data_IF_255140178624
#
_entry.id   IF_255140178624
#
_cell.length_a   1.000
_cell.length_b   1.000
_cell.length_c   1.000
_cell.angle_alpha   90.00
_cell.angle_beta   90.00
_cell.angle_gamma   90.00
#
_symmetry.space_group_name_H-M   'P 1'
#
loop_
_entity.id
_entity.type
_entity.pdbx_description
1 polymer ?
#
# COMPACT_ATOMS: atom_id res chain seq x y z
N UNK A 1 21.12 -5.03 31.12
CA UNK A 1 20.78 -3.80 30.72
C UNK A 1 19.10 -3.57 30.31
N UNK A 2 18.62 -3.69 31.98
CA UNK A 2 17.50 -3.51 32.14
C UNK A 2 17.66 -2.33 33.28
N UNK A 3 17.17 -1.08 32.58
CA UNK A 3 17.19 0.25 33.49
C UNK A 3 15.86 1.47 33.03
N UNK A 4 14.88 0.67 32.05
CA UNK A 4 13.78 1.21 31.13
C UNK A 4 13.28 0.21 31.50
N UNK A 5 12.09 0.80 31.95
CA UNK A 5 10.58 0.23 31.32
C UNK A 5 9.76 -0.54 29.33
N UNK A 6 9.45 -1.63 29.66
CA UNK A 6 9.37 -1.32 28.60
C UNK A 6 8.10 -0.63 27.51
N UNK A 7 7.34 -0.71 28.69
CA UNK A 7 6.07 0.17 28.56
C UNK A 7 6.47 2.29 28.19
N UNK A 8 7.77 2.25 29.06
CA UNK A 8 8.49 3.90 28.47
C UNK A 8 8.89 3.78 27.24
N UNK A 9 9.58 2.41 27.08
CA UNK A 9 10.50 2.15 25.48
C UNK A 9 9.31 2.42 24.57
N UNK A 10 8.08 1.45 24.38
CA UNK A 10 6.83 1.46 23.94
C UNK A 10 6.35 2.55 23.71
N UNK A 11 5.98 3.57 24.67
CA UNK A 11 5.75 5.05 24.53
C UNK A 11 6.29 5.91 23.96
N UNK A 12 7.93 5.68 23.58
CA UNK A 12 8.55 6.53 23.38
C UNK A 12 8.63 6.28 21.96
N UNK A 13 8.84 5.13 21.20
CA UNK A 13 8.54 4.58 19.91
C UNK A 13 6.78 4.97 19.04
N UNK A 14 5.61 4.64 19.96
CA UNK A 14 5.12 5.21 19.31
C UNK A 14 4.66 6.85 19.35
N UNK A 15 5.21 8.03 20.14
CA UNK A 15 5.23 9.40 20.12
C UNK A 15 6.01 9.26 18.93
N UNK A 16 7.19 9.09 18.71
CA UNK A 16 8.27 9.03 17.60
C UNK A 16 7.86 8.87 16.18
N UNK A 17 7.02 7.41 16.32
CA UNK A 17 5.96 6.94 14.90
C UNK A 17 5.07 8.25 14.87
N UNK A 18 4.52 8.94 15.30
CA UNK A 18 3.43 9.89 15.36
C UNK A 18 4.01 11.06 14.28
N UNK A 19 4.94 11.28 15.06
CA UNK A 19 5.99 12.47 14.76
C UNK A 19 6.39 12.44 13.43
N UNK A 20 7.46 10.78 13.02
CA UNK A 20 7.58 10.93 11.37
C UNK A 20 6.52 10.46 11.06
N UNK A 21 5.66 10.06 10.86
CA UNK A 21 3.99 10.07 10.42
C UNK A 21 3.17 11.53 9.64
N UNK A 22 3.67 12.06 10.68
CA UNK A 22 3.16 13.40 10.42
C UNK A 22 4.04 14.28 9.59
N UNK A 23 5.13 14.36 9.66
CA UNK A 23 6.24 14.57 8.40
C UNK A 23 6.48 14.20 6.97
N UNK A 24 6.12 12.69 7.16
CA UNK A 24 5.80 12.35 5.91
C UNK A 24 4.61 12.36 5.04
N UNK A 25 3.45 12.71 5.96
CA UNK A 25 2.22 13.00 5.36
C UNK A 25 1.96 14.33 4.78
N UNK A 26 2.87 15.42 5.31
CA UNK A 26 2.41 17.00 5.53
C UNK A 26 2.73 17.53 3.98
N UNK A 27 3.81 16.99 3.38
CA UNK A 27 4.38 17.41 2.05
C UNK A 27 4.17 16.01 0.67
N UNK A 28 2.70 15.57 0.62
CA UNK A 28 2.77 15.14 -0.10
C UNK A 28 1.93 16.17 -1.33
N UNK A 29 2.15 15.95 -2.41
CA UNK A 29 1.59 16.26 -4.03
C UNK A 29 -0.29 16.83 -4.15
N UNK A 30 -0.74 17.44 -4.44
CA UNK A 30 -2.12 17.35 -3.81
C UNK A 30 -2.55 16.43 -4.97
N UNK A 31 -2.43 15.94 -5.59
CA UNK A 31 -2.63 15.08 -6.80
C UNK A 31 -2.45 13.72 -6.23
N UNK A 32 -2.05 13.22 -5.11
CA UNK A 32 -1.46 11.74 -4.44
C UNK A 32 -2.05 12.05 -3.14
N UNK A 33 -3.42 12.74 -2.73
CA UNK A 33 -4.13 12.17 -1.40
C UNK A 33 -5.24 11.37 -1.71
N UNK A 34 -5.57 11.29 -2.88
CA UNK A 34 -6.74 10.10 -3.13
C UNK A 34 -5.86 8.76 -3.11
N UNK A 35 -4.53 9.00 -4.06
CA UNK A 35 -3.63 7.96 -3.75
C UNK A 35 -3.20 7.38 -1.94
N UNK A 36 -2.89 8.26 -1.68
CA UNK A 36 -2.44 8.96 -0.35
C UNK A 36 -3.07 7.21 0.86
N UNK A 37 -4.36 8.24 0.73
CA UNK A 37 -5.91 7.46 1.58
C UNK A 37 -6.16 6.10 1.21
N UNK A 38 -5.73 5.54 -0.13
CA UNK A 38 -5.72 3.95 -0.53
C UNK A 38 -4.21 3.49 0.17
N UNK A 39 -2.97 3.93 0.23
CA UNK A 39 -2.36 3.87 0.69
C UNK A 39 -2.48 3.48 2.12
N UNK A 40 -2.74 4.03 2.35
CA UNK A 40 -3.16 3.97 4.54
C UNK A 40 -3.90 2.96 4.34
N UNK A 41 -5.11 2.43 3.71
CA UNK A 41 -5.83 1.48 4.19
C UNK A 41 -5.11 0.43 4.17
N UNK A 42 -4.00 0.25 3.01
CA UNK A 42 -3.55 -0.93 2.69
C UNK A 42 -2.29 -1.51 4.03
N UNK A 43 -1.68 -0.22 4.32
CA UNK A 43 -0.75 -0.32 5.32
C UNK A 43 -1.55 -1.08 6.81
N UNK A 44 -2.74 -0.24 7.16
CA UNK A 44 -3.36 -0.44 8.16
C UNK A 44 -4.15 -2.36 7.95
N UNK A 45 -3.71 -2.73 7.50
CA UNK A 45 -3.74 -4.62 7.36
C UNK A 45 -2.82 -5.16 7.85
N UNK A 46 -2.03 -4.66 8.55
CA UNK A 46 -1.15 -4.81 9.53
C UNK A 46 -1.63 -5.49 11.05
N UNK A 47 -2.88 -5.40 10.71
CA UNK A 47 -3.43 -6.05 12.00
C UNK A 47 -3.41 -7.37 11.61
N UNK A 48 -3.49 -8.55 10.14
CA UNK A 48 -3.20 -9.63 9.88
C UNK A 48 -2.06 -10.29 11.22
N UNK A 49 -1.01 -9.98 11.53
CA UNK A 49 -0.07 -9.82 12.37
C UNK A 49 -0.71 -10.37 13.99
N UNK A 50 -1.66 -9.74 14.13
CA UNK A 50 -2.15 -9.90 15.45
C UNK A 50 -3.21 -10.63 15.54
N UNK A 51 -3.99 -10.84 13.70
CA UNK A 51 -4.95 -12.13 13.68
C UNK A 51 -4.36 -13.39 13.81
N UNK A 52 -2.99 -13.62 12.83
CA UNK A 52 -2.13 -14.77 13.27
C UNK A 52 -1.94 -15.21 14.42
N UNK A 53 -1.47 -14.55 15.26
CA UNK A 53 -0.99 -14.89 16.62
C UNK A 53 -2.69 -15.05 17.66
N UNK A 54 -3.39 -14.92 17.55
CA UNK A 54 -5.12 -14.95 17.80
C UNK A 54 -5.04 -16.38 17.17
N UNK A 55 -5.25 -16.39 15.98
CA UNK A 55 -5.20 -18.13 15.33
C UNK A 55 -4.52 -18.48 15.98
N UNK A 56 -3.15 -18.93 16.45
CA UNK A 56 -2.22 -19.29 16.64
C UNK A 56 -2.41 -19.94 18.24
N UNK A 57 -2.09 -19.06 18.57
CA UNK A 57 -2.45 -19.14 20.55
C UNK A 57 -3.74 -19.13 21.34
N UNK A 58 -4.97 -19.16 20.79
CA UNK A 58 -5.98 -19.52 21.07
C UNK A 58 -6.25 -20.69 21.63
N UNK A 59 -6.96 -21.10 22.76
CA UNK A 59 -7.12 -22.69 22.99
C UNK A 59 -8.61 -22.76 22.69
N UNK A 60 -9.06 -21.82 22.92
CA UNK A 60 -10.75 -22.07 23.07
C UNK A 60 -10.94 -22.15 21.74
N UNK A 61 -12.27 -23.31 21.14
CA UNK A 61 -13.00 -23.52 20.09
C UNK A 61 -13.40 -21.96 18.89
N UNK A 62 -14.21 -21.60 20.50
CA UNK A 62 -14.56 -20.04 19.60
C UNK A 62 -13.54 -18.98 19.23
N UNK A 63 -12.32 -18.50 20.21
CA UNK A 63 -11.41 -18.09 19.87
C UNK A 63 -10.44 -18.49 18.74
N UNK A 64 -10.29 -19.72 18.55
CA UNK A 64 -9.91 -19.98 17.35
C UNK A 64 -10.55 -20.23 15.68
N UNK A 65 -11.65 -20.16 16.15
CA UNK A 65 -12.58 -19.90 15.01
C UNK A 65 -12.63 -18.25 14.67
N UNK A 66 -12.46 -17.68 15.58
CA UNK A 66 -12.49 -16.14 15.53
C UNK A 66 -11.13 -15.94 14.91
N UNK A 67 -10.50 -16.03 15.59
CA UNK A 67 -9.09 -15.76 14.97
C UNK A 67 -8.59 -16.11 13.77
N UNK A 68 -9.31 -17.43 12.89
CA UNK A 68 -9.00 -17.83 11.75
C UNK A 68 -10.15 -16.50 10.91
N UNK A 69 -11.66 -16.47 11.53
CA UNK A 69 -12.33 -15.42 10.20
C UNK A 69 -11.15 -14.00 10.55
N UNK A 70 -10.73 -13.87 11.71
CA UNK A 70 -10.50 -12.25 11.72
C UNK A 70 -8.93 -12.27 10.69
N UNK A 71 -8.33 -13.37 10.35
CA UNK A 71 -7.07 -13.24 9.42
C UNK A 71 -7.96 -13.46 8.09
N UNK A 72 -8.66 -14.10 7.69
CA UNK A 72 -9.75 -14.00 6.24
C UNK A 72 -10.29 -12.85 6.43
N UNK A 73 -10.28 -12.33 7.10
CA UNK A 73 -11.04 -10.52 6.63
C UNK A 73 -9.95 -9.81 6.70
N UNK A 74 -8.54 -10.03 7.33
CA UNK A 74 -7.27 -8.86 7.75
C UNK A 74 -6.95 -9.03 5.86
N UNK A 75 -6.82 -10.63 5.31
CA UNK A 75 -6.20 -10.67 4.03
C UNK A 75 -7.20 -9.75 2.94
N UNK A 76 -8.00 -9.42 3.03
CA UNK A 76 -9.35 -9.23 2.40
C UNK A 76 -8.71 -7.80 2.14
N UNK A 77 -8.23 -6.91 3.12
CA UNK A 77 -7.74 -5.60 3.20
C UNK A 77 -6.53 -5.59 2.82
N UNK A 78 -5.36 -7.04 3.08
CA UNK A 78 -3.79 -6.63 2.47
C UNK A 78 -4.38 -6.53 1.15
N UNK A 79 -5.21 -7.51 0.57
CA UNK A 79 -4.92 -7.58 -1.55
C UNK A 79 -5.83 -6.39 -1.69
N UNK A 80 -7.20 -6.10 -0.97
CA UNK A 80 -8.07 -5.39 -1.65
C UNK A 80 -6.98 -4.27 -2.06
N UNK A 81 -6.65 -3.46 -0.33
CA UNK A 81 -6.11 -2.38 -0.32
C UNK A 81 -5.06 -2.28 -1.45
N UNK A 82 -3.69 -2.71 -1.61
CA UNK A 82 -2.60 -3.30 -2.58
C UNK A 82 -2.80 -3.18 -3.83
N UNK A 83 -4.12 -3.90 -4.41
CA UNK A 83 -4.39 -4.14 -5.51
C UNK A 83 -5.03 -2.50 -6.47
N UNK A 84 -6.16 -2.45 -5.13
CA UNK A 84 -6.45 -0.43 -5.58
C UNK A 84 -5.41 0.48 -5.56
N UNK A 85 -4.35 0.56 -4.92
CA UNK A 85 -3.40 1.24 -4.39
C UNK A 85 -2.68 1.28 -6.05
N UNK A 86 -2.34 -0.07 -6.43
CA UNK A 86 -1.68 -0.01 -7.83
C UNK A 86 -2.48 0.52 -9.04
N UNK A 87 -3.82 0.10 -9.24
CA UNK A 87 -4.74 0.85 -10.08
C UNK A 87 -4.80 1.97 -10.20
N UNK A 88 -4.72 2.77 -9.19
CA UNK A 88 -4.28 4.57 -8.91
C UNK A 88 -3.32 5.06 -9.25
N UNK A 89 -2.11 4.16 -8.62
CA UNK A 89 -0.65 4.81 -8.99
C UNK A 89 -0.88 4.47 -10.52
N UNK A 90 -1.26 3.59 -11.23
CA UNK A 90 -0.39 3.25 -12.77
C UNK A 90 -1.66 4.09 -13.56
N UNK A 91 -2.20 4.75 -13.06
CA UNK A 91 -2.89 5.89 -13.56
C UNK A 91 -1.88 7.88 -13.64
N UNK A 92 -1.36 7.34 -13.13
CA UNK A 92 -0.06 8.36 -12.27
C UNK A 92 1.15 7.91 -13.73
N UNK A 93 1.07 7.02 -14.36
CA UNK A 93 2.23 6.60 -15.30
C UNK A 93 2.13 6.75 -16.81
N UNK A 94 2.99 7.99 -16.80
CA UNK A 94 2.67 8.21 -18.82
C UNK A 94 2.87 7.10 -19.07
N UNK A 95 1.87 6.38 -20.05
CA UNK A 95 2.16 5.28 -20.93
C UNK A 95 3.39 5.78 -22.08
N UNK A 96 4.30 4.70 -21.80
CA UNK A 96 4.87 4.83 -23.13
C UNK A 96 4.55 5.23 -23.98
N UNK A 97 4.90 5.97 -25.07
CA UNK A 97 4.68 5.94 -26.34
C UNK A 97 4.65 5.25 -27.41
N UNK A 98 3.70 4.36 -27.21
CA UNK A 98 3.80 3.13 -28.19
C UNK A 98 4.78 3.33 -29.64
N UNK A 99 5.49 3.01 -29.58
CA UNK A 99 6.57 3.26 -30.68
C UNK A 99 5.84 3.68 -31.95
N UNK A 100 5.51 4.65 -32.39
CA UNK A 100 4.81 4.76 -34.08
C UNK A 100 6.08 4.06 -34.84
N UNK A 101 5.62 2.43 -35.13
CA UNK A 101 6.14 1.91 -36.14
C UNK A 101 5.72 2.67 -37.10
N UNK A 102 7.09 3.78 -37.41
CA UNK A 102 7.29 4.70 -38.79
C UNK A 102 6.91 3.01 -39.87
N UNK A 103 6.13 2.78 -40.77
CA UNK A 103 5.96 2.48 -41.97
C UNK A 103 6.89 2.90 -42.91
N UNK A 104 7.96 2.11 -43.82
CA UNK A 104 8.68 2.63 -44.98
C UNK A 104 7.73 2.98 -46.29
N UNK A 105 7.98 3.78 -46.76
CA UNK A 105 7.69 4.28 -48.30
C UNK A 105 6.46 4.28 -48.57
N UNK A 106 6.14 5.70 -49.31
CA UNK A 106 5.34 6.05 -50.18
C UNK A 106 4.91 7.46 -50.42
N UNK A 107 6.19 8.05 -51.22
CA UNK A 107 5.71 9.44 -52.27
C UNK A 107 6.96 9.32 -53.26
N UNK A 108 6.87 8.28 -54.43
CA UNK A 108 7.47 8.76 -55.58
C UNK A 108 6.52 9.23 -56.62
N UNK A 109 6.10 10.54 -56.48
CA UNK A 109 6.22 11.45 -57.52
C UNK A 109 5.48 12.86 -57.58
N UNK A 110 6.49 13.83 -57.68
CA UNK A 110 5.91 14.85 -58.12
C UNK A 110 7.30 16.08 -58.05
N UNK A 111 7.70 15.67 -59.21
CA UNK A 111 8.98 16.89 -60.31
C UNK A 111 8.84 16.79 -61.45
N UNK A 112 7.52 17.43 -61.83
CA UNK A 112 7.56 18.00 -62.95
C UNK A 112 8.01 19.25 -63.35
N UNK A 113 9.06 19.36 -64.33
CA UNK A 113 9.48 21.17 -64.63
C UNK A 113 10.83 21.30 -63.92
#
# INVERSE_FOLDING_TARGET
MEMVNHTVINLIIFVLAIYVGYHVVWNVTPALHTPLMSVTNAISAIIIVGAMLAAALTETALGRTMGVAAVALAAVNVFGGFLVTRRMLEMFRKKEPKAVATAPGSEKNSASK
#
